data_IF_320245420812
#
_entry.id   IF_320245420812
#
_cell.length_a   1.000
_cell.length_b   1.000
_cell.length_c   1.000
_cell.angle_alpha   90.00
_cell.angle_beta   90.00
_cell.angle_gamma   90.00
#
_symmetry.space_group_name_H-M   'P 1'
#
loop_
_entity.id
_entity.type
_entity.pdbx_description
1 polymer ?
#
# COMPACT_ATOMS: atom_id res chain seq x y z
N UNK A 1 -1.70 6.38 -57.21
CA UNK A 1 -1.40 5.29 -56.45
C UNK A 1 -2.00 5.65 -54.51
N UNK A 2 -3.42 5.63 -54.41
CA UNK A 2 -3.76 6.17 -53.03
C UNK A 2 -3.39 4.95 -52.33
N UNK A 3 -2.37 6.35 -51.00
CA UNK A 3 -2.16 5.81 -49.76
C UNK A 3 -3.52 5.52 -49.28
N UNK A 4 -4.86 4.66 -48.89
CA UNK A 4 -5.35 4.81 -47.81
C UNK A 4 -5.28 4.00 -46.92
N UNK A 5 -4.85 5.36 -45.39
CA UNK A 5 -4.76 5.28 -43.88
C UNK A 5 -6.05 5.69 -43.40
N UNK A 6 -6.38 4.69 -43.09
CA UNK A 6 -7.50 4.24 -42.31
C UNK A 6 -6.94 4.03 -41.06
N UNK A 7 -7.12 4.81 -39.88
CA UNK A 7 -6.77 4.84 -38.74
C UNK A 7 -8.07 4.86 -37.75
N UNK A 8 -7.98 4.15 -36.39
CA UNK A 8 -8.23 4.71 -35.22
C UNK A 8 -9.26 3.97 -34.37
N UNK A 9 -9.73 2.87 -34.95
CA UNK A 9 -10.27 1.65 -33.85
C UNK A 9 -11.65 1.72 -33.98
N UNK A 10 -12.17 0.10 -34.70
CA UNK A 10 -13.53 -0.32 -34.22
C UNK A 10 -12.83 -1.79 -33.95
N UNK A 11 -12.25 -1.99 -32.80
CA UNK A 11 -12.68 -3.38 -32.37
C UNK A 11 -10.97 -4.13 -32.14
N UNK A 12 -10.16 -3.66 -32.37
CA UNK A 12 -8.74 -4.73 -32.19
C UNK A 12 -7.99 -3.32 -31.21
N UNK A 13 -6.75 -3.90 -30.30
CA UNK A 13 -5.67 -3.26 -29.71
C UNK A 13 -4.92 -2.25 -31.17
N UNK A 14 -4.34 -1.19 -30.21
CA UNK A 14 -3.49 -0.12 -31.03
C UNK A 14 -2.27 -0.68 -31.56
N UNK A 15 -2.02 -1.08 -32.89
CA UNK A 15 -0.60 -1.28 -33.11
C UNK A 15 0.53 -0.28 -32.53
N UNK A 16 1.62 -0.60 -32.28
CA UNK A 16 2.69 0.31 -32.42
C UNK A 16 2.61 1.63 -32.40
N UNK A 17 2.41 2.14 -33.87
CA UNK A 17 2.23 3.64 -34.21
C UNK A 17 1.06 3.99 -33.78
N UNK A 18 0.13 3.74 -33.28
CA UNK A 18 -1.45 4.14 -32.95
C UNK A 18 -1.01 4.17 -30.93
N UNK A 19 -0.65 3.27 -30.70
CA UNK A 19 -0.02 3.74 -29.44
C UNK A 19 0.59 4.74 -28.74
N UNK A 20 1.28 5.52 -29.80
CA UNK A 20 2.70 5.78 -29.74
C UNK A 20 2.18 7.54 -29.76
N UNK A 21 0.64 7.22 -30.61
CA UNK A 21 0.09 9.06 -31.02
C UNK A 21 -0.64 9.03 -29.75
N UNK A 22 -1.20 8.07 -29.42
CA UNK A 22 -1.95 7.95 -28.39
C UNK A 22 -1.02 8.31 -26.84
N UNK A 23 0.07 7.73 -26.77
CA UNK A 23 0.81 8.36 -25.54
C UNK A 23 0.99 10.03 -25.69
N UNK A 24 1.36 10.12 -27.11
CA UNK A 24 2.20 11.55 -27.53
C UNK A 24 0.50 12.71 -27.03
N UNK A 25 -0.36 12.30 -27.25
CA UNK A 25 -1.86 13.20 -27.04
C UNK A 25 -1.85 13.10 -25.12
N UNK A 26 -1.50 12.05 -24.87
CA UNK A 26 -1.54 11.91 -23.11
C UNK A 26 -0.88 12.38 -22.54
N UNK A 27 0.81 12.48 -23.11
CA UNK A 27 1.67 13.42 -22.48
C UNK A 27 1.53 14.60 -23.27
N UNK A 28 1.43 15.69 -24.11
CA UNK A 28 0.58 16.32 -24.02
C UNK A 28 -0.36 17.00 -22.81
N UNK A 29 -1.66 16.49 -22.73
CA UNK A 29 -2.40 16.49 -21.77
C UNK A 29 -2.32 16.77 -20.56
N UNK A 30 -1.78 15.86 -19.57
CA UNK A 30 -1.08 15.47 -18.55
C UNK A 30 0.59 16.07 -18.15
N UNK A 31 1.64 15.92 -19.22
CA UNK A 31 2.76 16.51 -19.23
C UNK A 31 3.14 15.61 -19.51
N UNK A 32 5.01 15.16 -19.63
CA UNK A 32 5.57 14.17 -19.63
C UNK A 32 6.13 13.66 -18.15
N UNK A 33 5.89 14.86 -17.47
CA UNK A 33 6.58 14.70 -16.29
C UNK A 33 5.61 13.87 -15.10
N UNK A 34 4.06 13.84 -15.73
CA UNK A 34 3.38 13.56 -14.98
C UNK A 34 3.12 12.45 -14.88
N UNK A 35 2.89 11.78 -15.99
CA UNK A 35 3.02 9.95 -16.06
C UNK A 35 3.80 9.40 -15.25
N UNK A 36 5.19 9.65 -15.64
CA UNK A 36 6.23 8.85 -14.16
C UNK A 36 5.96 9.23 -12.85
N UNK A 37 6.21 10.25 -12.55
CA UNK A 37 6.02 10.76 -11.36
C UNK A 37 5.07 10.40 -10.42
N UNK A 38 3.33 9.84 -11.52
CA UNK A 38 2.80 9.21 -10.55
C UNK A 38 2.96 7.89 -10.79
N UNK A 39 3.61 7.38 -11.94
CA UNK A 39 3.97 5.65 -12.14
C UNK A 39 4.75 5.26 -10.79
N UNK A 40 5.80 6.46 -10.43
CA UNK A 40 7.07 6.32 -9.71
C UNK A 40 6.45 6.17 -8.31
N UNK A 41 5.50 6.82 -7.85
CA UNK A 41 4.59 7.26 -6.13
C UNK A 41 3.66 6.22 -6.33
N UNK A 42 3.13 5.79 -7.15
CA UNK A 42 2.29 4.78 -7.33
C UNK A 42 3.32 3.35 -7.34
N UNK A 43 3.97 3.06 -7.49
CA UNK A 43 4.83 1.96 -7.59
C UNK A 43 5.90 2.23 -6.03
N UNK A 44 5.97 2.77 -5.35
CA UNK A 44 6.60 3.03 -4.41
C UNK A 44 5.39 2.72 -3.58
N UNK A 45 4.08 3.05 -3.36
CA UNK A 45 3.34 3.26 -2.35
C UNK A 45 2.81 1.27 -2.95
N UNK A 46 2.80 1.16 -3.79
CA UNK A 46 2.32 -0.34 -4.34
C UNK A 46 3.17 -1.74 -3.44
N UNK A 47 4.86 -1.35 -3.26
CA UNK A 47 5.93 -1.89 -3.38
C UNK A 47 5.58 -1.98 -1.85
N UNK A 48 5.41 -1.31 -0.80
CA UNK A 48 5.60 -0.97 0.28
C UNK A 48 4.47 -1.93 1.25
N UNK A 49 3.21 -1.61 0.18
CA UNK A 49 2.02 -2.03 0.71
C UNK A 49 1.94 -3.69 0.49
N UNK A 50 2.59 -4.18 -0.48
CA UNK A 50 3.45 -5.58 -1.10
C UNK A 50 4.59 -6.23 0.49
N UNK A 51 5.58 -5.21 0.36
CA UNK A 51 6.22 -5.55 1.52
C UNK A 51 5.16 -5.83 2.84
N UNK A 52 4.43 -4.84 3.36
CA UNK A 52 3.78 -4.91 4.46
C UNK A 52 2.88 -6.10 4.93
N UNK A 53 1.71 -6.82 3.41
CA UNK A 53 1.38 -7.41 3.66
C UNK A 53 2.07 -8.79 3.88
N UNK A 54 3.33 -9.12 3.10
CA UNK A 54 3.81 -10.55 3.20
C UNK A 54 4.71 -9.99 4.52
N UNK A 55 4.81 -9.28 5.15
CA UNK A 55 4.92 -9.21 6.80
C UNK A 55 4.00 -9.86 7.53
N UNK A 56 2.84 -9.25 7.59
CA UNK A 56 1.27 -9.73 8.34
C UNK A 56 1.31 -11.13 7.55
N UNK A 57 1.51 -11.60 6.68
CA UNK A 57 0.84 -12.99 6.79
C UNK A 57 2.43 -14.02 7.03
N UNK A 58 3.87 -13.68 7.07
CA UNK A 58 4.71 -14.50 7.79
C UNK A 58 4.51 -14.00 9.30
N UNK A 59 3.64 -12.64 10.04
CA UNK A 59 3.44 -13.35 11.00
C UNK A 59 2.27 -14.12 11.63
N UNK A 60 1.21 -13.97 10.60
CA UNK A 60 -0.13 -15.04 10.84
C UNK A 60 0.27 -16.84 10.95
N UNK A 61 1.54 -16.76 9.94
CA UNK A 61 1.49 -18.25 10.03
C UNK A 61 2.20 -18.38 11.04
N UNK A 62 3.53 -17.52 11.41
CA UNK A 62 4.19 -17.68 12.61
C UNK A 62 2.95 -18.14 13.97
N UNK A 63 2.40 -16.77 13.90
CA UNK A 63 1.49 -16.67 15.11
C UNK A 63 0.30 -18.70 14.86
N UNK A 64 0.44 -18.92 13.53
CA UNK A 64 -0.17 -20.80 13.14
C UNK A 64 0.05 -21.58 13.83
N UNK A 65 1.49 -21.46 13.40
CA UNK A 65 2.90 -22.59 14.07
C UNK A 65 3.06 -22.41 15.01
N UNK A 66 3.53 -21.57 15.92
CA UNK A 66 3.61 -21.40 17.42
C UNK A 66 2.18 -21.21 18.21
N UNK A 67 1.22 -21.50 18.05
CA UNK A 67 0.28 -21.75 18.51
C UNK A 67 -0.72 -22.88 17.67
N UNK A 68 0.22 -24.36 18.31
CA UNK A 68 -0.57 -25.59 18.12
C UNK A 68 -1.61 -25.37 19.13
N UNK A 69 -2.90 -26.04 18.26
CA UNK A 69 -4.10 -25.82 19.28
C UNK A 69 -3.87 -27.76 19.50
N UNK A 70 -4.01 -28.19 20.66
CA UNK A 70 -3.51 -29.38 21.22
C UNK A 70 -5.25 -30.00 20.62
N UNK A 71 -5.53 -31.29 20.68
CA UNK A 71 -7.09 -31.68 20.14
C UNK A 71 -7.94 -31.62 20.78
N UNK A 72 -7.38 -31.02 22.24
CA UNK A 72 -8.81 -30.81 23.13
C UNK A 72 -9.28 -28.97 23.02
N UNK A 73 -8.52 -28.38 22.10
CA UNK A 73 -8.96 -26.60 22.03
C UNK A 73 -7.86 -25.69 23.35
N UNK A 74 -6.91 -26.26 24.06
CA UNK A 74 -6.07 -25.48 24.02
C UNK A 74 -4.76 -25.27 23.65
N UNK A 75 -4.13 -23.96 24.01
CA UNK A 75 -3.30 -23.06 23.74
C UNK A 75 -2.02 -23.73 24.39
N UNK A 76 -1.18 -24.38 23.52
CA UNK A 76 -0.05 -24.93 23.49
C UNK A 76 1.23 -24.04 23.26
N UNK A 77 2.43 -24.49 24.00
CA UNK A 77 3.22 -23.51 23.36
C UNK A 77 4.51 -24.75 22.58
N UNK A 78 5.71 -24.54 21.65
CA UNK A 78 6.21 -25.32 21.35
C UNK A 78 6.79 -26.58 21.59
N UNK A 79 6.91 -26.59 23.02
CA UNK A 79 7.36 -27.88 24.36
C UNK A 79 6.34 -28.63 24.28
N UNK A 80 5.06 -28.25 24.12
CA UNK A 80 3.81 -28.81 24.26
C UNK A 80 3.29 -28.92 25.90
N UNK A 81 3.52 -27.46 26.38
CA UNK A 81 2.80 -27.28 27.72
C UNK A 81 1.93 -26.39 27.17
N UNK A 82 0.86 -26.37 28.07
CA UNK A 82 -0.30 -25.14 28.08
C UNK A 82 -0.41 -23.75 28.54
N UNK A 83 -0.24 -22.58 27.40
CA UNK A 83 0.34 -21.58 28.02
C UNK A 83 -0.68 -20.74 28.97
N UNK A 84 -0.71 -20.90 30.31
CA UNK A 84 -2.08 -20.28 30.76
C UNK A 84 -1.94 -19.02 30.49
N UNK A 85 -2.62 -17.98 29.73
CA UNK A 85 -2.91 -16.55 29.81
C UNK A 85 -3.18 -16.00 31.21
N UNK A 86 -2.17 -15.59 32.25
CA UNK A 86 -2.22 -14.76 33.11
C UNK A 86 -2.34 -13.14 32.69
N UNK A 87 -3.67 -13.01 32.53
CA UNK A 87 -3.80 -11.78 32.36
C UNK A 87 -3.53 -10.61 33.94
N UNK A 88 -2.27 -10.43 33.62
CA UNK A 88 -1.98 -9.32 34.36
C UNK A 88 -2.19 -7.78 33.91
N UNK A 89 -3.16 -6.74 34.49
CA UNK A 89 -3.62 -5.83 34.48
C UNK A 89 -2.37 -4.85 33.48
N UNK A 90 -3.25 -4.25 32.26
CA UNK A 90 -2.68 -2.98 32.04
C UNK A 90 -1.86 -1.91 33.27
N UNK A 91 -0.88 -1.51 33.62
CA UNK A 91 -0.85 -0.52 34.74
C UNK A 91 -0.49 0.66 33.49
N UNK A 92 -0.81 1.58 34.04
CA UNK A 92 -1.44 3.04 33.20
C UNK A 92 0.75 3.17 33.41
N UNK A 93 0.75 4.03 32.26
CA UNK A 93 1.30 5.35 31.91
C UNK A 93 1.31 6.06 30.94
N UNK A 94 0.79 7.12 31.58
CA UNK A 94 1.40 8.69 31.19
C UNK A 94 1.58 9.45 29.89
N UNK A 95 0.18 9.43 29.95
CA UNK A 95 -0.19 10.89 29.04
C UNK A 95 0.83 12.08 29.21
N UNK A 96 1.99 12.57 28.56
CA UNK A 96 2.68 14.24 29.14
C UNK A 96 3.01 14.34 28.02
N UNK A 97 2.21 16.14 27.72
CA UNK A 97 2.21 16.80 27.18
C UNK A 97 3.40 16.89 25.60
N UNK A 98 2.50 17.79 24.57
CA UNK A 98 2.93 18.88 23.93
C UNK A 98 1.90 19.64 23.69
N UNK A 99 1.24 20.46 24.10
CA UNK A 99 0.69 21.87 23.99
C UNK A 99 1.21 22.69 23.83
N UNK A 100 1.79 23.40 22.93
CA UNK A 100 2.40 24.80 22.69
C UNK A 100 1.77 25.14 21.00
N UNK A 101 0.99 26.35 21.27
CA UNK A 101 0.65 27.75 20.65
C UNK A 101 1.79 27.86 19.44
N UNK A 102 0.98 28.11 18.34
CA UNK A 102 1.60 29.29 17.98
C UNK A 102 0.38 29.51 16.59
N UNK A 103 -0.95 30.47 17.21
CA UNK A 103 -1.59 31.02 16.26
C UNK A 103 -1.80 32.21 16.67
N UNK A 104 -0.51 33.43 16.67
CA UNK A 104 -1.01 34.61 17.42
C UNK A 104 -1.20 35.43 15.81
N UNK A 105 -2.48 35.86 15.09
CA UNK A 105 -3.03 36.08 14.25
C UNK A 105 -2.35 38.11 14.94
N UNK A 106 -1.79 38.65 13.62
CA UNK A 106 -1.78 40.28 13.50
C UNK A 106 -1.86 40.23 11.97
N UNK A 107 -3.19 40.42 11.36
CA UNK A 107 -4.21 41.60 11.58
C UNK A 107 -3.19 43.30 11.26
N UNK A 108 -3.61 43.87 10.13
CA UNK A 108 -3.42 45.56 10.28
C UNK A 108 -1.98 46.02 10.20
N UNK A 109 -1.89 46.08 8.84
CA UNK A 109 -1.86 47.70 8.33
C UNK A 109 -1.86 47.45 6.51
#
# INVERSE_FOLDING_TARGET
MSQTLIPLFPGGVPGGPELIVILLIAVLLFGANKIPKLARSTGQAMGEFQKGRQQVEQELEELQEGQSLDDEGNIVDQDGNVVEANAAEPAESTSESTSTETTSSSTSE
#
